data_IF_783678287985
#
_entry.id   IF_783678287985
#
_cell.length_a   1.000
_cell.length_b   1.000
_cell.length_c   1.000
_cell.angle_alpha   90.00
_cell.angle_beta   90.00
_cell.angle_gamma   90.00
#
_symmetry.space_group_name_H-M   'P 1'
#
loop_
_entity.id
_entity.type
_entity.pdbx_description
1 polymer ?
#
# COMPACT_ATOMS: atom_id res chain seq x y z
N UNK A 1 8.62 -3.72 1.91
CA UNK A 1 8.64 -3.63 3.44
C UNK A 1 8.22 -2.45 3.75
N UNK A 2 7.49 -2.52 4.99
CA UNK A 2 6.44 -1.22 5.94
C UNK A 2 7.23 -1.23 6.87
N UNK A 3 6.98 -0.06 7.41
CA UNK A 3 7.98 0.13 8.83
C UNK A 3 7.28 -0.72 9.47
N UNK A 4 5.83 -0.28 10.04
CA UNK A 4 4.48 -1.13 10.70
C UNK A 4 3.74 -1.79 9.90
N UNK A 5 3.31 -3.28 10.32
CA UNK A 5 2.74 -4.30 10.31
C UNK A 5 1.15 -3.65 9.98
N UNK A 6 0.47 -3.95 9.19
CA UNK A 6 -1.07 -3.74 8.91
C UNK A 6 -1.62 -4.54 8.77
N UNK A 7 -2.84 -4.74 8.79
CA UNK A 7 -4.00 -5.48 8.19
C UNK A 7 -3.96 -5.13 6.97
N UNK A 8 -3.57 -6.01 5.83
CA UNK A 8 -4.20 -6.23 4.70
C UNK A 8 -4.45 -7.66 3.87
N UNK A 9 -5.21 -7.37 2.33
CA UNK A 9 -5.86 -8.80 2.07
C UNK A 9 -5.10 -8.23 0.58
N UNK A 10 -5.54 -9.53 -0.55
CA UNK A 10 -5.27 -9.30 -1.47
C UNK A 10 -6.43 -8.15 -2.24
N UNK A 11 -6.32 -7.36 -3.50
CA UNK A 11 -7.06 -6.80 -3.91
C UNK A 11 -7.53 -5.29 -3.20
N UNK A 12 -6.54 -5.24 -1.87
CA UNK A 12 -7.11 -4.35 -1.03
C UNK A 12 -6.13 -3.05 -1.57
N UNK A 13 -7.21 -1.86 -2.16
CA UNK A 13 -6.59 -0.43 -2.98
C UNK A 13 -5.86 0.43 -1.83
N UNK A 14 -4.87 0.76 -2.38
CA UNK A 14 -4.25 2.18 -1.84
C UNK A 14 -3.64 2.74 -2.58
N UNK A 15 -3.16 4.09 -1.70
CA UNK A 15 -2.36 5.33 -2.66
C UNK A 15 -0.82 5.46 -1.94
N UNK A 16 -0.18 6.12 -3.00
CA UNK A 16 1.51 6.43 -2.62
C UNK A 16 1.35 7.85 -2.37
N UNK A 17 1.61 8.90 -1.19
CA UNK A 17 2.28 9.82 -0.65
C UNK A 17 3.03 10.37 -0.67
N UNK A 18 3.57 11.88 -1.48
CA UNK A 18 4.98 12.33 -0.93
C UNK A 18 4.38 13.74 -1.09
N UNK A 19 5.33 14.45 0.31
CA UNK A 19 4.96 16.23 0.52
C UNK A 19 2.94 16.25 0.56
N UNK A 20 2.61 15.62 1.48
CA UNK A 20 1.18 15.69 1.04
C UNK A 20 0.14 15.60 0.09
N UNK A 21 1.18 15.10 -1.17
CA UNK A 21 0.23 14.95 -2.50
C UNK A 21 0.15 13.13 -2.98
N UNK A 22 -0.76 12.69 -3.56
CA UNK A 22 -1.01 11.66 -4.11
C UNK A 22 -0.03 11.49 -5.59
N UNK A 23 0.89 10.57 -5.55
CA UNK A 23 1.51 10.46 -6.49
C UNK A 23 1.53 8.96 -7.47
N UNK A 24 0.48 8.30 -7.30
CA UNK A 24 0.11 6.48 -7.41
C UNK A 24 -0.39 5.90 -6.71
N UNK A 25 -1.66 5.18 -7.11
CA UNK A 25 -2.51 4.45 -6.47
C UNK A 25 -2.45 2.97 -7.19
N UNK A 26 -2.79 2.27 -6.16
CA UNK A 26 -2.46 0.83 -6.51
C UNK A 26 -3.24 -0.65 -5.88
N UNK A 27 -2.82 -1.69 -6.37
CA UNK A 27 -3.87 -3.20 -4.78
C UNK A 27 -3.20 -3.94 -5.41
N UNK A 28 -3.19 -5.00 -3.96
CA UNK A 28 -2.30 -5.44 -3.60
C UNK A 28 -2.84 -6.80 -4.11
N UNK A 29 -1.49 -7.54 -4.93
CA UNK A 29 -1.30 -8.37 -5.79
C UNK A 29 -1.45 -9.34 -5.01
N UNK A 30 -0.53 -9.74 -4.06
CA UNK A 30 0.48 -10.88 -3.37
C UNK A 30 0.87 -10.23 -2.14
N UNK A 31 0.63 -10.82 -1.02
CA UNK A 31 1.24 -10.44 0.57
C UNK A 31 2.58 -11.35 0.39
N UNK A 32 3.77 -10.43 0.92
CA UNK A 32 5.47 -11.21 0.91
C UNK A 32 5.61 -11.11 2.29
N UNK A 33 6.78 -11.69 3.44
CA UNK A 33 7.13 -11.62 4.57
C UNK A 33 8.71 -11.06 4.11
#
# INVERSE_FOLDING_TARGET
SLIVPIAMEEKLRFAIREGGRTVGAGIVSEIVE
#
